data_IF_835474014342
#
_entry.id   IF_835474014342
#
_cell.length_a   1.000
_cell.length_b   1.000
_cell.length_c   1.000
_cell.angle_alpha   90.00
_cell.angle_beta   90.00
_cell.angle_gamma   90.00
#
_symmetry.space_group_name_H-M   'P 1'
#
loop_
_entity.id
_entity.type
_entity.pdbx_description
1 polymer ?
#
# COMPACT_ATOMS: atom_id res chain seq x y z
N UNK A 1 -20.54 -11.52 -10.12
CA UNK A 1 -19.43 -12.56 -10.51
C UNK A 1 -19.79 -13.59 -9.40
N UNK A 2 -19.32 -14.63 -9.03
CA UNK A 2 -19.16 -15.49 -8.14
C UNK A 2 -18.26 -15.11 -6.70
N UNK A 3 -18.42 -15.20 -5.75
CA UNK A 3 -17.35 -14.61 -5.11
C UNK A 3 -15.73 -15.07 -5.03
N UNK A 4 -15.50 -16.57 -5.40
CA UNK A 4 -14.18 -16.93 -5.61
C UNK A 4 -13.68 -16.02 -6.99
N UNK A 5 -14.54 -15.96 -8.14
CA UNK A 5 -13.89 -14.64 -9.31
C UNK A 5 -13.78 -12.89 -8.59
N UNK A 6 -14.43 -12.95 -8.00
CA UNK A 6 -14.56 -11.38 -7.20
C UNK A 6 -12.91 -11.82 -6.35
N UNK A 7 -12.63 -12.80 -5.14
CA UNK A 7 -11.27 -12.52 -5.36
C UNK A 7 -10.17 -12.69 -5.70
N UNK A 8 -10.03 -13.48 -6.97
CA UNK A 8 -8.93 -14.02 -7.75
C UNK A 8 -9.00 -12.37 -8.28
N UNK A 9 -10.20 -11.77 -9.14
CA UNK A 9 -9.59 -10.72 -9.82
C UNK A 9 -8.86 -9.71 -9.14
N UNK A 10 -9.86 -9.60 -7.66
CA UNK A 10 -8.95 -8.62 -6.71
C UNK A 10 -7.73 -9.03 -6.25
N UNK A 11 -6.93 -9.70 -6.06
CA UNK A 11 -5.26 -10.41 -5.86
C UNK A 11 -4.96 -9.99 -7.12
N UNK A 12 -5.19 -10.10 -8.11
CA UNK A 12 -4.99 -9.85 -9.74
C UNK A 12 -4.82 -8.38 -9.63
N UNK A 13 -5.50 -8.21 -9.21
CA UNK A 13 -5.55 -6.10 -9.60
C UNK A 13 -4.59 -5.49 -8.42
N UNK A 14 -4.61 -6.14 -7.48
CA UNK A 14 -3.56 -6.10 -6.11
C UNK A 14 -2.00 -6.24 -6.82
N UNK A 15 -2.18 -7.30 -7.25
CA UNK A 15 -0.55 -7.51 -7.08
C UNK A 15 -0.23 -6.64 -8.75
N UNK A 16 -0.55 -6.42 -9.69
CA UNK A 16 -0.51 -5.53 -10.88
C UNK A 16 -0.32 -4.27 -10.41
N UNK A 17 -0.56 -3.59 -9.10
CA UNK A 17 -0.68 -2.68 -8.54
C UNK A 17 0.37 -2.35 -7.89
N UNK A 18 0.74 -3.11 -7.31
CA UNK A 18 1.72 -2.60 -6.64
C UNK A 18 3.12 -3.23 -7.47
N UNK A 19 3.04 -3.80 -8.71
CA UNK A 19 4.25 -4.15 -9.44
C UNK A 19 4.52 -2.49 -10.18
N UNK A 20 2.95 -2.14 -10.44
CA UNK A 20 3.16 -0.91 -11.31
C UNK A 20 3.52 0.11 -10.52
N UNK A 21 3.20 -0.06 -8.87
CA UNK A 21 3.68 1.36 -8.32
C UNK A 21 4.93 1.11 -8.01
N UNK A 22 6.03 -0.05 -7.64
CA UNK A 22 7.49 -0.84 -7.82
C UNK A 22 7.73 0.00 -9.06
N UNK A 23 7.68 0.09 -10.46
CA UNK A 23 7.75 0.49 -11.39
C UNK A 23 7.88 1.80 -11.37
N UNK A 24 6.85 2.79 -10.75
CA UNK A 24 6.90 4.40 -10.88
C UNK A 24 7.75 4.80 -9.39
N UNK A 25 8.19 3.83 -8.54
CA UNK A 25 9.73 4.00 -7.68
C UNK A 25 10.64 4.26 -8.38
N UNK A 26 10.82 2.98 -9.22
CA UNK A 26 12.06 3.06 -9.84
C UNK A 26 12.23 3.59 -10.58
N UNK A 27 11.74 4.73 -11.62
CA UNK A 27 11.64 5.41 -12.67
C UNK A 27 11.52 6.91 -11.45
N UNK A 28 10.87 6.74 -11.07
CA UNK A 28 10.86 7.82 -10.42
C UNK A 28 11.88 8.58 -9.29
N UNK A 29 12.85 7.92 -8.56
CA UNK A 29 13.83 7.57 -8.37
C UNK A 29 15.43 7.75 -9.14
N UNK A 30 15.04 7.25 -10.50
CA UNK A 30 16.31 7.36 -11.30
C UNK A 30 15.98 8.65 -12.46
N UNK A 31 15.00 9.21 -12.14
CA UNK A 31 14.44 10.29 -12.99
C UNK A 31 14.35 11.94 -12.17
N UNK A 32 13.32 11.69 -11.17
CA UNK A 32 12.82 12.87 -10.45
C UNK A 32 13.72 13.14 -9.47
N UNK A 33 14.14 12.46 -8.10
CA UNK A 33 14.65 12.53 -7.03
C UNK A 33 15.70 12.70 -7.28
N UNK A 34 16.53 12.62 -8.61
CA UNK A 34 17.77 13.54 -8.89
C UNK A 34 18.07 14.97 -8.78
N UNK A 35 16.73 15.14 -9.37
CA UNK A 35 16.63 16.82 -9.27
C UNK A 35 15.82 17.31 -7.91
N UNK A 36 15.37 16.53 -7.65
CA UNK A 36 14.44 17.48 -6.27
C UNK A 36 15.09 16.97 -5.16
N UNK A 37 15.65 16.07 -4.89
CA UNK A 37 17.15 16.19 -3.68
C UNK A 37 18.27 16.78 -4.17
N UNK A 38 18.68 17.13 -4.96
CA UNK A 38 19.46 17.99 -5.42
C UNK A 38 20.07 18.83 -4.56
N UNK A 39 19.23 19.45 -3.55
CA UNK A 39 19.48 20.70 -2.19
C UNK A 39 19.45 19.94 -1.32
N UNK A 40 19.51 18.54 -0.74
CA UNK A 40 19.95 18.19 0.43
C UNK A 40 21.39 17.93 0.09
N UNK A 41 22.36 18.74 1.28
CA UNK A 41 23.57 18.94 1.18
C UNK A 41 24.22 17.60 0.80
N UNK A 42 25.49 17.58 0.92
CA UNK A 42 26.64 16.00 0.86
C UNK A 42 26.90 15.79 2.16
N UNK A 43 25.87 15.63 2.81
CA UNK A 43 25.60 14.54 4.09
C UNK A 43 24.95 13.75 3.12
N UNK A 44 25.82 12.14 3.59
CA UNK A 44 24.75 11.32 3.16
C UNK A 44 23.67 10.93 3.22
N UNK A 45 23.63 11.00 4.59
CA UNK A 45 22.47 10.92 5.60
C UNK A 45 20.82 11.48 5.08
N UNK A 46 21.43 13.03 4.65
CA UNK A 46 20.29 14.06 3.90
C UNK A 46 19.76 13.37 3.01
N UNK A 47 20.51 13.11 1.53
CA UNK A 47 20.00 12.57 0.41
C UNK A 47 19.21 11.70 0.60
N UNK A 48 19.40 10.12 1.66
CA UNK A 48 19.27 8.90 1.49
C UNK A 48 17.83 8.92 2.02
N UNK A 49 17.73 9.79 3.02
CA UNK A 49 16.55 10.45 3.79
C UNK A 49 15.47 11.43 2.80
N UNK A 50 16.02 12.14 1.94
CA UNK A 50 14.95 12.84 0.87
C UNK A 50 14.49 11.39 -0.24
N UNK A 51 15.58 10.79 -0.69
CA UNK A 51 15.26 9.97 -1.85
C UNK A 51 14.46 8.64 -0.90
N UNK A 52 14.20 8.44 0.20
CA UNK A 52 13.40 7.14 0.65
C UNK A 52 12.02 7.49 1.00
N UNK A 53 12.10 9.43 1.14
CA UNK A 53 10.76 10.29 1.73
C UNK A 53 9.68 10.10 -0.01
N UNK A 54 10.60 10.37 -0.81
CA UNK A 54 10.12 10.47 -2.36
C UNK A 54 9.86 8.79 -3.16
N UNK A 55 10.53 8.38 -2.57
CA UNK A 55 9.88 6.43 -2.72
C UNK A 55 8.43 6.38 -2.48
N UNK A 56 8.62 6.95 -1.59
CA UNK A 56 7.27 6.58 -0.34
C UNK A 56 6.16 7.09 -1.10
N UNK A 57 6.06 8.42 -0.91
CA UNK A 57 5.31 9.27 -1.78
C UNK A 57 5.05 8.85 -3.45
N UNK A 58 5.78 8.52 -4.08
CA UNK A 58 5.92 7.96 -5.39
C UNK A 58 4.81 6.89 -5.86
N UNK A 59 5.46 5.84 -4.45
CA UNK A 59 4.90 4.23 -4.30
C UNK A 59 3.53 4.54 -4.42
N UNK A 60 2.83 5.29 -3.24
CA UNK A 60 1.64 5.62 -2.65
C UNK A 60 0.61 6.19 -4.26
N UNK A 61 1.71 7.32 -4.85
CA UNK A 61 0.75 7.75 -6.10
C UNK A 61 0.72 6.85 -7.18
N UNK A 62 1.76 6.14 -7.48
CA UNK A 62 1.59 5.32 -8.42
C UNK A 62 0.87 4.01 -7.79
N UNK A 63 0.64 3.20 -7.00
CA UNK A 63 -0.46 2.37 -6.11
C UNK A 63 -1.62 2.79 -6.54
N UNK A 64 -2.16 4.24 -6.07
CA UNK A 64 -3.30 4.64 -6.70
C UNK A 64 -4.08 4.93 -7.99
N UNK A 65 -2.80 5.06 -8.81
CA UNK A 65 -2.87 5.32 -10.44
C UNK A 65 -3.46 3.81 -10.69
N UNK A 66 -2.43 3.16 -10.42
CA UNK A 66 -2.68 1.76 -10.62
C UNK A 66 -4.08 0.73 -10.50
N UNK A 67 -4.50 1.31 -8.90
CA UNK A 67 -5.38 0.19 -8.44
C UNK A 67 -6.93 0.74 -8.89
N UNK A 68 -7.17 2.45 -8.51
CA UNK A 68 -7.99 3.04 -8.57
C UNK A 68 -8.81 2.51 -9.86
N UNK A 69 -8.48 2.44 -11.17
CA UNK A 69 -8.64 2.67 -12.58
C UNK A 69 -9.54 1.05 -12.81
N UNK A 70 -8.22 0.22 -12.07
CA UNK A 70 -8.79 -1.53 -11.94
C UNK A 70 -9.81 -1.57 -11.09
N UNK A 71 -10.27 -1.25 -9.88
CA UNK A 71 -11.12 -0.92 -9.32
C UNK A 71 -12.55 -0.50 -10.20
N UNK A 72 -12.48 0.35 -10.31
CA UNK A 72 -13.71 0.89 -11.76
C UNK A 72 -13.56 0.17 -12.55
N UNK A 73 -12.60 -0.22 -13.49
CA UNK A 73 -13.00 -1.45 -14.18
C UNK A 73 -13.66 -2.90 -14.21
N UNK A 74 -13.50 -3.37 -13.00
CA UNK A 74 -13.95 -4.58 -12.73
C UNK A 74 -14.84 -4.32 -11.79
N UNK A 75 -15.23 -3.51 -11.50
CA UNK A 75 -16.46 -3.21 -10.58
C UNK A 75 -15.95 -3.72 -8.93
N UNK A 76 -14.53 -3.45 -8.19
CA UNK A 76 -14.68 -4.49 -7.28
C UNK A 76 -14.84 -3.47 -5.81
N UNK A 77 -14.74 -4.25 -5.02
CA UNK A 77 -15.43 -3.43 -3.58
C UNK A 77 -14.18 -2.42 -3.62
N UNK A 78 -14.63 -0.89 -2.80
CA UNK A 78 -13.97 0.00 -2.97
C UNK A 78 -13.00 0.09 -1.32
N UNK A 79 -13.51 -1.44 -0.96
CA UNK A 79 -12.33 -2.04 0.84
C UNK A 79 -11.65 -2.41 0.29
N UNK A 80 -11.11 -2.85 -1.03
CA UNK A 80 -9.85 -3.22 -1.36
C UNK A 80 -8.83 -2.75 -1.23
N UNK A 81 -9.21 -0.97 -1.30
CA UNK A 81 -7.83 0.22 -1.29
C UNK A 81 -7.57 0.17 -0.07
N UNK A 82 -8.55 0.21 0.48
CA UNK A 82 -8.30 0.64 2.24
C UNK A 82 -7.39 -0.72 2.93
N UNK A 83 -8.13 -1.90 2.32
CA UNK A 83 -6.76 -2.64 3.27
C UNK A 83 -5.83 -3.07 2.36
N UNK A 84 -5.58 -3.19 1.46
CA UNK A 84 -4.18 -2.67 1.06
C UNK A 84 -3.44 -1.30 1.54
N UNK A 85 -3.65 -0.74 1.89
CA UNK A 85 -3.65 0.96 2.47
C UNK A 85 -2.42 0.71 3.62
N UNK A 86 -3.93 0.19 4.39
CA UNK A 86 -3.42 -0.52 6.20
C UNK A 86 -2.54 -1.49 5.96
N UNK A 87 -2.47 -2.18 4.82
CA UNK A 87 -1.61 -3.71 5.14
C UNK A 87 0.02 -2.59 4.93
N UNK A 88 0.13 -2.62 3.74
CA UNK A 88 1.45 -1.90 2.84
C UNK A 88 1.64 -0.65 4.18
N UNK A 89 1.26 0.10 4.41
CA UNK A 89 1.23 1.52 5.67
C UNK A 89 1.72 1.07 6.48
N UNK A 90 1.59 -0.20 7.14
CA UNK A 90 1.50 -0.66 8.21
C UNK A 90 3.32 -1.26 8.13
N UNK A 91 3.39 -2.32 7.38
CA UNK A 91 4.41 -2.76 6.65
C UNK A 91 5.86 -1.56 6.78
N UNK A 92 5.36 -0.49 6.01
CA UNK A 92 6.10 0.40 6.18
C UNK A 92 6.93 1.25 7.02
N UNK A 93 5.71 1.50 8.04
CA UNK A 93 6.14 1.85 9.76
C UNK A 93 6.87 0.69 10.48
N UNK A 94 7.30 -0.46 10.06
CA UNK A 94 7.83 -1.39 11.16
C UNK A 94 9.55 -1.28 10.08
N UNK A 95 10.08 -0.67 9.40
CA UNK A 95 11.39 -0.12 9.27
C UNK A 95 12.04 -1.30 9.16
N UNK A 96 11.43 -2.47 9.05
CA UNK A 96 12.17 -3.76 8.79
C UNK A 96 12.26 -4.25 7.16
N UNK A 97 12.50 -3.49 6.41
CA UNK A 97 12.46 -3.79 4.75
C UNK A 97 14.07 -4.79 4.47
N UNK A 98 14.76 -4.61 5.79
CA UNK A 98 16.11 -5.76 5.56
C UNK A 98 15.91 -7.45 5.85
N UNK A 99 14.50 -7.35 6.99
CA UNK A 99 14.15 -8.79 7.27
C UNK A 99 13.59 -9.34 6.48
N UNK A 100 14.11 -10.60 6.29
CA UNK A 100 13.10 -12.00 5.35
C UNK A 100 11.70 -12.00 5.36
N UNK A 101 11.58 -11.93 6.79
CA UNK A 101 9.72 -11.80 7.33
C UNK A 101 9.24 -10.80 7.00
N UNK A 102 9.48 -9.74 6.56
CA UNK A 102 8.74 -8.30 6.16
C UNK A 102 8.64 -8.88 4.54
N UNK A 103 9.41 -9.66 3.64
CA UNK A 103 9.39 -9.71 2.50
C UNK A 103 7.83 -10.42 2.59
N UNK A 104 7.96 -12.07 3.13
CA UNK A 104 6.90 -12.89 3.38
C UNK A 104 5.56 -12.46 3.49
N UNK A 105 5.07 -10.89 4.86
CA UNK A 105 4.35 -10.48 5.12
C UNK A 105 3.92 -9.89 3.86
N UNK A 106 4.70 -9.06 3.26
CA UNK A 106 4.50 -7.93 1.90
C UNK A 106 3.97 -8.65 0.69
N UNK A 107 4.20 -10.30 0.86
CA UNK A 107 3.86 -10.54 -0.74
C UNK A 107 2.53 -11.03 -0.29
N UNK A 108 2.30 -11.50 1.32
CA UNK A 108 0.76 -12.19 2.10
C UNK A 108 -0.32 -10.48 1.58
N UNK A 109 0.05 -9.93 2.14
CA UNK A 109 -0.97 -8.19 2.05
C UNK A 109 -1.86 -8.08 0.72
N UNK A 110 -1.70 -8.44 -0.58
CA UNK A 110 -2.82 -8.70 -1.41
C UNK A 110 -3.50 -9.57 -1.69
N UNK A 111 -3.49 -10.82 -0.56
CA UNK A 111 -3.95 -11.92 -0.59
C UNK A 111 -5.16 -11.43 0.68
N UNK A 112 -4.21 -11.21 1.81
CA UNK A 112 -5.24 -10.92 2.97
C UNK A 112 -6.30 -9.88 2.43
N UNK A 113 -6.00 -8.70 1.82
CA UNK A 113 -6.93 -7.52 1.23
C UNK A 113 -8.12 -8.01 0.71
N UNK A 114 -7.63 -9.09 -0.41
CA UNK A 114 -8.47 -9.90 -0.97
C UNK A 114 -9.64 -10.12 -0.78
N UNK A 115 -9.43 -11.20 0.12
CA UNK A 115 -10.24 -11.78 1.24
C UNK A 115 -11.14 -10.86 2.12
N UNK A 116 -10.23 -9.81 2.68
CA UNK A 116 -11.04 -9.14 3.66
C UNK A 116 -11.88 -8.24 3.03
N UNK A 117 -11.41 -7.70 1.95
CA UNK A 117 -12.38 -6.63 1.10
C UNK A 117 -13.69 -7.63 0.56
N UNK A 118 -13.75 -8.68 0.57
CA UNK A 118 -14.72 -9.86 -0.31
C UNK A 118 -15.89 -9.82 0.46
N UNK A 119 -17.00 -9.34 0.12
CA UNK A 119 -18.24 -9.62 0.76
C UNK A 119 -18.83 -11.29 1.11
N UNK A 120 -18.63 -12.05 1.80
CA UNK A 120 -19.18 -13.36 2.11
C UNK A 120 -20.29 -13.69 2.60
N UNK A 121 -21.25 -12.86 2.47
CA UNK A 121 -22.62 -13.28 2.71
C UNK A 121 -23.00 -13.38 4.37
N UNK A 122 -21.68 -13.08 4.94
CA UNK A 122 -22.10 -12.90 6.36
C UNK A 122 -22.89 -11.57 6.89
N UNK A 123 -23.88 -11.58 7.50
CA UNK A 123 -24.89 -11.01 7.90
C UNK A 123 -24.13 -9.33 8.33
N UNK A 124 -25.37 -8.63 7.80
CA UNK A 124 -25.33 -7.15 8.19
C UNK A 124 -24.14 -6.71 9.05
N UNK A 125 -24.16 -7.41 10.32
CA UNK A 125 -23.56 -7.28 11.54
C UNK A 125 -22.07 -7.11 11.44
N UNK A 126 -21.69 -8.36 10.94
CA UNK A 126 -20.11 -8.55 10.66
C UNK A 126 -19.65 -8.00 9.94
N UNK A 127 -20.07 -7.80 8.44
CA UNK A 127 -19.77 -7.16 7.48
C UNK A 127 -19.35 -5.73 8.62
N UNK A 128 -20.31 -4.80 9.55
CA UNK A 128 -20.05 -3.58 10.10
C UNK A 128 -18.86 -3.86 10.84
N UNK A 129 -18.18 -5.43 11.45
CA UNK A 129 -17.60 -5.22 12.28
C UNK A 129 -16.18 -5.00 11.22
N UNK A 130 -16.17 -5.86 10.32
CA UNK A 130 -15.16 -5.81 9.20
C UNK A 130 -14.74 -4.72 8.96
N UNK A 131 -16.03 -4.31 8.36
CA UNK A 131 -14.85 -2.96 7.97
C UNK A 131 -15.01 -1.64 8.92
N UNK A 132 -15.46 -1.64 10.30
CA UNK A 132 -15.15 -1.07 11.74
C UNK A 132 -13.61 -1.49 11.95
N UNK A 133 -13.19 -2.48 11.23
CA UNK A 133 -11.45 -2.94 11.93
C UNK A 133 -10.97 -2.80 10.64
N UNK A 134 -10.82 -2.73 9.83
CA UNK A 134 -10.30 -2.26 8.38
C UNK A 134 -10.05 -0.77 8.42
N UNK A 135 -11.08 0.40 9.07
CA UNK A 135 -10.63 1.21 9.27
C UNK A 135 -10.12 1.78 10.38
N UNK A 136 -9.99 0.93 11.40
CA UNK A 136 -9.35 1.63 12.56
C UNK A 136 -7.77 0.69 11.92
N UNK A 137 -7.27 -0.08 11.13
CA UNK A 137 -6.31 -0.37 11.26
C UNK A 137 -5.67 0.53 9.95
N UNK A 138 -6.55 1.08 8.94
CA UNK A 138 -5.88 2.59 8.25
C UNK A 138 -5.62 3.80 9.37
N UNK A 139 -6.71 3.85 9.98
CA UNK A 139 -6.07 5.03 11.59
C UNK A 139 -4.70 4.27 11.76
N UNK A 140 -4.82 3.37 12.75
CA UNK A 140 -3.63 3.02 12.87
C UNK A 140 -2.26 3.15 11.87
N UNK A 141 -2.20 2.79 10.90
CA UNK A 141 -1.16 2.49 9.67
C UNK A 141 -1.13 4.21 9.54
N UNK A 142 -1.79 4.73 9.38
CA UNK A 142 -1.86 6.46 9.27
C UNK A 142 -1.19 7.12 10.66
N UNK A 143 -1.11 6.88 11.64
CA UNK A 143 -0.97 7.28 12.87
C UNK A 143 0.62 6.62 13.27
N UNK A 144 0.89 5.49 12.82
CA UNK A 144 2.02 4.86 12.59
C UNK A 144 3.29 5.77 11.66
N UNK A 145 2.46 6.08 10.46
CA UNK A 145 3.36 6.85 9.67
C UNK A 145 3.47 8.10 9.60
N UNK A 146 2.77 8.51 10.32
CA UNK A 146 2.41 10.00 10.92
C UNK A 146 3.87 10.16 11.75
N UNK A 147 3.77 9.44 12.83
CA UNK A 147 4.39 8.99 14.14
C UNK A 147 6.36 8.79 13.42
N UNK A 148 6.16 7.95 12.38
CA UNK A 148 7.47 7.84 11.56
C UNK A 148 7.75 8.95 11.27
N UNK A 149 7.47 9.57 10.45
CA UNK A 149 7.84 10.84 9.47
C UNK A 149 8.71 11.79 11.12
N UNK A 150 7.15 12.03 12.01
CA UNK A 150 7.65 13.01 12.87
C UNK A 150 8.96 12.70 13.80
N UNK A 151 9.58 11.38 13.99
CA UNK A 151 10.79 11.22 14.86
C UNK A 151 11.45 10.12 14.30
N UNK A 152 11.55 9.63 13.22
CA UNK A 152 12.68 8.89 12.25
C UNK A 152 13.58 10.03 11.50
#
# INVERSE_FOLDING_TARGET
>A
MPVSARVAWSYLAAVLAAVGAGLVVVLSNQTLAVFLCKGAGSADDALASCKLGWAIWAGLIGFALCLIPALLLLKLDWWLWAAMVAGLGSLIATDAITEWWWWAVAAFVPALASLVSANWQRGRSLRRIQLGAVLALDLAAAAALVWWYANG
#
